data_IF_118874848527
#
_entry.id   IF_118874848527
#
_cell.length_a   1.000
_cell.length_b   1.000
_cell.length_c   1.000
_cell.angle_alpha   90.00
_cell.angle_beta   90.00
_cell.angle_gamma   90.00
#
_symmetry.space_group_name_H-M   'P 1'
#
loop_
_entity.id
_entity.type
_entity.pdbx_description
1 polymer ?
#
# COMPACT_ATOMS: atom_id res chain seq x y z
N UNK A 1 10.93 97.01 43.33
CA UNK A 1 11.91 96.29 43.58
C UNK A 1 12.48 95.07 43.31
N UNK A 2 13.34 94.50 43.12
CA UNK A 2 14.47 93.06 43.17
C UNK A 2 13.39 92.34 43.21
N UNK A 3 13.41 91.24 43.32
CA UNK A 3 14.69 89.94 42.30
C UNK A 3 13.87 88.71 41.33
N UNK A 4 14.86 88.60 40.40
CA UNK A 4 16.01 87.68 39.91
C UNK A 4 15.22 86.23 39.82
N UNK A 5 15.65 85.49 38.58
CA UNK A 5 15.35 84.06 38.35
C UNK A 5 15.85 83.09 38.88
N UNK A 6 15.40 82.05 39.14
CA UNK A 6 16.52 80.54 38.42
C UNK A 6 15.46 79.86 37.92
N UNK A 7 15.61 79.70 36.03
CA UNK A 7 15.04 78.44 35.55
C UNK A 7 16.46 77.07 35.67
N UNK A 8 15.81 76.37 36.38
CA UNK A 8 16.22 75.08 36.22
C UNK A 8 15.46 74.12 35.31
N UNK A 9 16.00 73.10 34.67
CA UNK A 9 15.62 72.27 33.47
C UNK A 9 15.46 71.14 34.04
N UNK A 10 14.35 70.60 33.67
CA UNK A 10 14.18 69.21 34.13
C UNK A 10 14.19 68.22 32.76
N UNK A 11 15.00 67.39 32.13
CA UNK A 11 15.28 66.84 31.01
C UNK A 11 14.28 65.30 31.21
N UNK A 12 13.29 65.55 29.68
CA UNK A 12 12.78 63.88 29.11
C UNK A 12 12.46 63.22 30.41
N UNK A 13 11.49 62.05 30.01
CA UNK A 13 11.24 60.83 29.41
C UNK A 13 9.73 60.28 29.05
N UNK A 14 9.83 60.63 27.87
CA UNK A 14 8.79 59.54 27.17
C UNK A 14 8.97 58.32 27.19
N UNK A 15 8.00 57.93 28.04
CA UNK A 15 7.71 55.94 27.80
C UNK A 15 7.12 55.96 26.82
N UNK A 16 7.68 55.41 25.83
CA UNK A 16 7.12 54.59 24.49
C UNK A 16 6.81 53.45 24.77
N UNK A 17 5.84 53.10 25.39
CA UNK A 17 5.05 51.68 25.34
C UNK A 17 4.66 50.83 23.78
N UNK A 18 6.22 50.67 23.13
CA UNK A 18 6.41 50.28 22.06
C UNK A 18 6.47 48.78 22.85
N UNK A 19 5.56 47.67 22.27
CA UNK A 19 5.69 46.35 21.72
C UNK A 19 6.35 45.76 22.49
N UNK A 20 5.82 44.87 24.07
CA UNK A 20 6.79 43.65 24.26
C UNK A 20 5.70 42.58 23.17
N UNK A 21 6.55 42.58 21.99
CA UNK A 21 6.79 41.59 21.21
C UNK A 21 6.86 40.69 21.90
N UNK A 22 6.37 39.13 22.58
CA UNK A 22 6.77 38.14 22.92
C UNK A 22 7.90 37.45 22.01
N UNK A 23 9.11 37.71 22.79
CA UNK A 23 10.38 37.19 22.23
C UNK A 23 10.16 36.26 23.02
N UNK A 24 9.56 34.77 22.56
CA UNK A 24 9.97 33.72 22.04
C UNK A 24 10.94 33.53 21.77
N UNK A 25 12.27 32.85 22.35
CA UNK A 25 13.57 32.68 21.55
C UNK A 25 12.89 31.51 20.76
N UNK A 26 14.30 31.36 19.36
CA UNK A 26 14.07 29.90 18.50
C UNK A 26 14.18 28.82 19.63
N UNK A 27 14.89 28.64 20.45
CA UNK A 27 14.63 27.57 21.14
C UNK A 27 13.55 27.66 22.28
N UNK A 28 12.94 28.76 23.00
CA UNK A 28 11.73 28.66 23.46
C UNK A 28 10.57 27.64 22.51
N UNK A 29 10.63 28.16 21.72
CA UNK A 29 9.74 28.07 20.55
C UNK A 29 9.50 26.25 20.40
N UNK A 30 11.04 26.08 19.87
CA UNK A 30 11.21 24.73 19.63
C UNK A 30 11.01 23.97 21.19
N UNK A 31 11.51 24.19 22.30
CA UNK A 31 10.90 23.59 23.04
C UNK A 31 9.13 23.12 23.41
N UNK A 32 8.61 24.02 23.33
CA UNK A 32 7.70 24.64 23.67
C UNK A 32 6.66 23.36 22.06
N UNK A 33 7.25 23.47 21.13
CA UNK A 33 6.73 22.34 19.83
C UNK A 33 6.54 20.95 20.27
N UNK A 34 8.14 20.71 20.79
CA UNK A 34 8.77 19.63 21.53
C UNK A 34 7.67 18.83 22.24
N UNK A 35 7.30 19.76 23.49
CA UNK A 35 6.55 19.64 24.89
C UNK A 35 5.13 19.52 24.32
N UNK A 36 4.64 19.99 23.37
CA UNK A 36 2.98 19.83 22.48
C UNK A 36 3.41 18.79 21.48
N UNK A 37 4.08 18.32 21.31
CA UNK A 37 4.32 17.41 19.88
C UNK A 37 4.27 15.84 20.95
N UNK A 38 3.40 15.13 20.94
CA UNK A 38 3.14 13.96 20.92
C UNK A 38 3.54 13.00 20.09
N UNK A 39 4.58 13.42 19.39
CA UNK A 39 5.18 12.63 18.53
C UNK A 39 6.80 12.77 18.75
N UNK A 40 7.12 11.50 19.41
CA UNK A 40 8.73 10.92 19.36
C UNK A 40 8.96 10.66 17.75
N UNK A 41 9.77 11.68 17.22
CA UNK A 41 10.09 11.73 15.70
C UNK A 41 11.40 11.09 16.16
N UNK A 42 11.70 9.66 16.13
CA UNK A 42 12.74 8.96 15.77
C UNK A 42 12.57 8.89 13.96
N UNK A 43 13.96 9.10 13.57
CA UNK A 43 13.36 8.67 11.83
C UNK A 43 12.86 7.31 11.76
N UNK A 44 11.81 7.46 11.82
CA UNK A 44 10.86 5.77 11.73
C UNK A 44 10.44 6.16 10.00
N UNK A 45 10.88 5.27 9.90
CA UNK A 45 10.73 5.40 7.61
C UNK A 45 8.70 4.95 8.04
N UNK A 46 8.67 5.53 6.83
CA UNK A 46 7.06 5.25 6.31
C UNK A 46 6.52 3.83 6.61
N UNK A 47 5.65 4.18 6.96
CA UNK A 47 4.86 2.74 7.94
C UNK A 47 5.43 2.29 9.32
N UNK A 48 6.32 2.30 10.03
CA UNK A 48 7.36 2.04 10.93
C UNK A 48 6.32 2.00 12.65
N UNK A 49 5.29 1.62 13.16
CA UNK A 49 4.62 1.68 13.80
C UNK A 49 3.40 1.85 13.71
N UNK A 50 3.39 1.55 12.51
CA UNK A 50 1.81 1.78 11.85
C UNK A 50 0.66 0.61 11.97
N UNK A 51 -0.27 0.79 13.09
CA UNK A 51 -1.18 -0.50 13.39
C UNK A 51 -2.42 -0.87 12.44
N UNK A 52 -2.43 -0.02 11.32
CA UNK A 52 -3.15 -0.06 10.23
C UNK A 52 -2.46 -1.22 9.15
N UNK A 53 -1.28 -1.38 9.18
CA UNK A 53 -0.46 -2.04 7.93
C UNK A 53 -0.38 -3.69 8.60
N UNK A 54 -0.11 -4.71 8.24
CA UNK A 54 0.57 -5.87 7.92
C UNK A 54 1.64 -6.10 7.14
N UNK A 55 2.40 -6.59 7.69
CA UNK A 55 4.19 -6.46 6.72
C UNK A 55 4.29 -8.24 6.59
N UNK A 56 4.78 -8.59 5.44
CA UNK A 56 5.04 -9.86 5.56
C UNK A 56 6.71 -9.81 6.22
N UNK A 57 6.41 -11.28 7.01
CA UNK A 57 7.64 -11.35 6.99
C UNK A 57 8.00 -10.55 9.17
N UNK A 58 9.15 -10.60 8.96
CA UNK A 58 9.72 -9.80 10.38
C UNK A 58 9.93 -8.38 10.07
N UNK A 59 9.07 -7.97 8.31
CA UNK A 59 9.53 -6.13 8.01
C UNK A 59 9.04 -5.49 9.32
N UNK A 60 9.03 -4.37 9.65
CA UNK A 60 8.23 -3.59 10.35
C UNK A 60 8.03 -2.79 9.72
N UNK A 61 8.94 -2.07 8.20
CA UNK A 61 8.59 -1.04 7.57
C UNK A 61 9.09 -1.44 5.73
N UNK A 62 8.12 -0.26 4.93
CA UNK A 62 8.06 -0.64 3.44
C UNK A 62 10.04 -0.35 3.24
N UNK A 63 10.82 -0.14 3.80
CA UNK A 63 12.06 -0.29 3.53
C UNK A 63 12.58 -1.80 3.82
N UNK A 64 12.19 -2.13 4.59
CA UNK A 64 12.60 -3.67 4.99
C UNK A 64 12.06 -4.91 3.91
N UNK A 65 10.62 -4.32 3.33
CA UNK A 65 9.93 -5.49 2.92
C UNK A 65 9.81 -6.24 1.70
N UNK A 66 11.13 -5.53 0.89
CA UNK A 66 11.40 -6.33 -0.09
C UNK A 66 11.88 -7.81 -0.11
N UNK A 67 12.58 -7.90 0.87
CA UNK A 67 13.28 -9.61 1.56
C UNK A 67 11.88 -10.41 2.10
N UNK A 68 10.98 -9.98 2.31
CA UNK A 68 10.16 -10.29 3.20
C UNK A 68 8.60 -11.33 2.54
N UNK A 69 8.79 -11.01 1.27
CA UNK A 69 7.49 -10.86 1.00
C UNK A 69 6.61 -12.35 0.52
N UNK A 70 6.10 -12.68 0.90
CA UNK A 70 4.92 -13.85 0.73
C UNK A 70 4.18 -14.41 -0.42
N UNK A 71 5.09 -14.85 -1.14
CA UNK A 71 4.77 -15.63 -2.72
C UNK A 71 3.32 -16.10 -2.66
N UNK A 72 1.99 -15.80 -3.14
CA UNK A 72 0.81 -16.81 -3.70
C UNK A 72 1.14 -17.14 -5.26
N UNK A 73 1.11 -18.23 -5.06
CA UNK A 73 1.10 -18.58 -6.42
C UNK A 73 -0.22 -19.95 -7.22
N UNK A 74 -0.21 -19.12 -8.15
CA UNK A 74 -1.20 -19.96 -9.04
C UNK A 74 -1.47 -20.27 -10.42
N UNK A 75 -2.10 -20.76 -10.99
CA UNK A 75 -1.97 -21.90 -12.51
C UNK A 75 -2.69 -21.45 -13.19
N UNK A 76 -3.15 -21.11 -14.42
CA UNK A 76 -3.67 -20.33 -15.16
C UNK A 76 -3.63 -21.58 -16.47
N UNK A 77 -4.89 -22.62 -17.14
CA UNK A 77 -4.36 -23.07 -18.40
C UNK A 77 -6.12 -22.46 -19.30
N UNK A 78 -5.56 -22.52 -20.50
CA UNK A 78 -6.85 -22.20 -21.44
C UNK A 78 -6.37 -23.26 -22.79
N UNK A 79 -7.34 -24.30 -22.54
CA UNK A 79 -7.13 -25.73 -23.21
C UNK A 79 -8.07 -25.12 -24.55
N UNK A 80 -8.14 -23.92 -24.86
CA UNK A 80 -8.62 -23.98 -26.29
C UNK A 80 -8.16 -23.18 -27.21
N UNK A 81 -8.42 -23.71 -28.71
CA UNK A 81 -7.65 -22.78 -29.25
C UNK A 81 -7.15 -21.12 -29.75
N UNK A 82 -8.57 -20.63 -29.28
CA UNK A 82 -8.61 -19.16 -29.14
C UNK A 82 -8.35 -18.49 -27.98
N UNK A 83 -7.74 -17.25 -28.17
CA UNK A 83 -7.08 -17.02 -27.00
C UNK A 83 -8.43 -16.10 -25.82
N UNK A 84 -7.96 -16.18 -24.48
CA UNK A 84 -8.71 -15.96 -23.35
C UNK A 84 -8.30 -14.89 -22.41
N UNK A 85 -9.43 -14.00 -22.17
CA UNK A 85 -8.90 -13.12 -21.26
C UNK A 85 -9.63 -13.32 -19.65
N UNK A 86 -8.76 -13.83 -18.82
CA UNK A 86 -8.61 -13.86 -17.07
C UNK A 86 -8.82 -12.43 -16.63
N UNK A 87 -9.72 -12.37 -15.62
CA UNK A 87 -9.75 -11.47 -14.63
C UNK A 87 -9.13 -11.88 -13.35
N UNK A 88 -7.51 -11.58 -12.93
CA UNK A 88 -6.91 -11.67 -11.53
C UNK A 88 -7.92 -11.27 -10.55
N UNK A 89 -8.04 -9.86 -11.00
CA UNK A 89 -8.91 -8.85 -9.50
C UNK A 89 -10.02 -8.71 -10.51
N UNK A 90 -11.04 -8.76 -10.50
CA UNK A 90 -12.55 -7.98 -11.00
C UNK A 90 -12.99 -6.67 -11.01
N UNK A 91 -11.85 -5.99 -9.85
CA UNK A 91 -12.43 -4.41 -9.87
C UNK A 91 -13.70 -4.27 -8.96
N UNK A 92 -14.44 -3.54 -9.08
CA UNK A 92 -15.47 -3.25 -8.00
C UNK A 92 -16.71 -4.00 -7.56
N UNK A 93 -17.01 -5.13 -9.16
CA UNK A 93 -18.28 -6.24 -9.31
C UNK A 93 -17.35 -7.59 -8.78
N UNK A 94 -17.96 -8.10 -7.49
CA UNK A 94 -17.07 -9.27 -6.94
C UNK A 94 -17.50 -10.68 -7.99
N UNK A 95 -18.38 -10.56 -8.53
CA UNK A 95 -18.94 -11.89 -9.41
C UNK A 95 -18.97 -11.54 -10.81
N UNK A 96 -17.66 -10.82 -10.94
CA UNK A 96 -17.85 -10.51 -12.54
C UNK A 96 -17.15 -12.04 -13.80
N UNK A 97 -17.69 -12.29 -14.60
CA UNK A 97 -17.31 -13.06 -15.55
C UNK A 97 -15.86 -12.98 -15.85
N UNK A 98 -15.47 -13.95 -15.94
CA UNK A 98 -13.60 -14.09 -16.33
C UNK A 98 -12.67 -13.97 -14.71
N UNK A 99 -13.61 -13.90 -13.33
CA UNK A 99 -12.80 -13.90 -12.88
C UNK A 99 -11.94 -15.33 -12.36
N UNK A 100 -10.83 -15.05 -11.76
CA UNK A 100 -10.07 -16.86 -11.62
C UNK A 100 -10.62 -17.49 -10.80
N UNK A 101 -11.45 -18.45 -10.62
CA UNK A 101 -11.66 -19.21 -9.45
C UNK A 101 -10.80 -21.35 -9.54
N UNK A 102 -10.60 -21.49 -8.94
CA UNK A 102 -9.94 -22.47 -8.86
C UNK A 102 -11.14 -23.89 -9.28
N UNK A 103 -10.85 -24.68 -10.66
CA UNK A 103 -11.00 -25.52 -11.30
C UNK A 103 -11.52 -24.76 -12.67
N UNK A 104 -12.55 -25.23 -13.26
CA UNK A 104 -12.97 -24.74 -14.39
C UNK A 104 -13.94 -23.45 -14.62
N UNK A 105 -13.40 -22.03 -15.08
CA UNK A 105 -14.43 -20.79 -15.28
C UNK A 105 -14.80 -20.50 -16.93
N UNK A 106 -15.30 -18.95 -16.67
CA UNK A 106 -15.67 -18.78 -18.08
C UNK A 106 -14.59 -17.50 -18.45
N UNK A 107 -14.29 -17.25 -19.37
CA UNK A 107 -13.54 -16.09 -19.93
C UNK A 107 -14.50 -14.14 -19.58
N UNK A 108 -13.59 -13.62 -19.31
CA UNK A 108 -14.07 -12.41 -19.00
C UNK A 108 -15.59 -11.94 -20.17
N UNK A 109 -15.81 -12.57 -21.49
CA UNK A 109 -17.23 -12.61 -22.04
C UNK A 109 -18.01 -13.45 -21.77
N UNK A 110 -17.42 -14.53 -20.94
CA UNK A 110 -18.44 -15.90 -20.70
C UNK A 110 -18.57 -16.94 -21.32
N UNK A 111 -17.53 -17.06 -21.85
CA UNK A 111 -17.12 -18.10 -22.91
C UNK A 111 -16.36 -18.71 -21.85
N UNK A 112 -16.65 -20.22 -21.88
CA UNK A 112 -16.06 -21.45 -21.37
C UNK A 112 -14.28 -22.09 -21.68
N UNK A 113 -13.69 -22.44 -20.57
CA UNK A 113 -12.18 -23.02 -21.05
C UNK A 113 -11.30 -22.44 -20.80
N UNK A 114 -11.24 -21.63 -19.64
CA UNK A 114 -10.12 -21.29 -19.21
C UNK A 114 -10.45 -22.32 -17.60
N UNK A 115 -9.39 -22.72 -16.81
CA UNK A 115 -8.88 -23.59 -15.76
C UNK A 115 -8.27 -22.83 -15.03
N UNK A 116 -8.36 -22.87 -13.49
CA UNK A 116 -7.06 -22.60 -12.90
C UNK A 116 -6.68 -23.57 -11.63
N UNK A 117 -5.45 -23.84 -11.20
CA UNK A 117 -5.10 -24.45 -10.05
C UNK A 117 -4.08 -23.21 -9.09
N UNK A 118 -4.71 -23.49 -7.70
CA UNK A 118 -3.63 -22.83 -6.83
C UNK A 118 -2.46 -23.69 -6.71
N UNK A 119 -1.36 -22.92 -6.37
CA UNK A 119 -0.08 -23.91 -5.79
C UNK A 119 0.10 -23.49 -4.39
N UNK A 120 0.11 -22.62 -3.71
CA UNK A 120 0.43 -22.11 -2.09
C UNK A 120 0.12 -20.76 -2.00
N UNK A 121 -0.02 -20.37 -0.98
CA UNK A 121 -0.05 -20.99 0.52
C UNK A 121 -2.16 -21.81 0.70
N UNK A 122 -3.17 -21.20 -0.38
CA UNK A 122 -4.27 -21.51 -0.47
C UNK A 122 -5.40 -21.58 -1.36
N UNK A 123 -6.50 -21.92 -1.79
CA UNK A 123 -7.06 -21.54 -2.34
C UNK A 123 -7.39 -20.16 -2.80
N UNK A 124 -7.32 -19.94 -4.95
CA UNK A 124 -7.83 -18.61 -5.51
C UNK A 124 -9.00 -18.31 -4.79
N UNK A 125 -9.73 -18.65 -4.44
CA UNK A 125 -11.15 -17.95 -4.02
C UNK A 125 -10.71 -17.40 -2.14
N UNK A 126 -10.41 -18.35 -1.83
CA UNK A 126 -9.55 -17.71 -0.26
C UNK A 126 -8.25 -16.10 -0.48
N UNK A 127 -7.67 -16.56 -1.75
CA UNK A 127 -7.08 -15.20 -1.88
C UNK A 127 -7.69 -13.99 -2.53
N UNK A 128 -8.50 -14.33 -3.29
CA UNK A 128 -9.67 -13.61 -4.06
C UNK A 128 -10.32 -12.57 -2.90
N UNK A 129 -10.86 -13.34 -1.63
CA UNK A 129 -11.48 -12.76 -0.18
C UNK A 129 -10.75 -12.13 -0.02
N UNK A 130 -9.44 -12.45 0.46
CA UNK A 130 -8.01 -12.22 0.90
C UNK A 130 -8.29 -10.48 0.77
N UNK A 131 -7.59 -10.38 -0.83
CA UNK A 131 -7.31 -8.98 -0.98
C UNK A 131 -8.51 -7.75 -1.12
N UNK A 132 -9.67 -8.33 -0.80
CA UNK A 132 -10.81 -7.80 -1.00
C UNK A 132 -10.95 -6.97 0.39
N UNK A 133 -11.01 -7.88 1.36
CA UNK A 133 -10.90 -7.44 2.51
C UNK A 133 -9.58 -6.62 3.16
N UNK A 134 -8.51 -7.16 2.62
CA UNK A 134 -7.38 -6.59 3.15
C UNK A 134 -6.51 -6.30 1.75
N UNK A 135 -6.83 -4.82 1.73
CA UNK A 135 -6.06 -4.17 0.31
C UNK A 135 -4.35 -4.69 0.67
N UNK A 136 -3.72 -5.07 -0.43
CA UNK A 136 -2.44 -5.35 -0.44
C UNK A 136 -1.76 -5.11 -1.95
N UNK A 137 -0.40 -4.89 -1.61
CA UNK A 137 0.58 -4.35 -1.94
C UNK A 137 1.17 -5.31 -2.65
N UNK A 138 1.26 -6.07 -4.30
CA UNK A 138 2.04 -6.54 -4.63
C UNK A 138 3.84 -5.64 -5.40
N UNK A 139 4.77 -6.16 -4.65
CA UNK A 139 5.96 -5.44 -5.05
C UNK A 139 6.41 -6.25 -6.69
N UNK A 140 6.12 -7.15 -6.79
CA UNK A 140 6.72 -7.47 -7.72
C UNK A 140 5.91 -9.22 -8.59
N UNK A 141 6.14 -9.45 -9.46
CA UNK A 141 5.66 -10.90 -9.84
C UNK A 141 6.97 -11.89 -10.53
N UNK A 142 6.59 -13.35 -10.04
CA UNK A 142 7.21 -13.68 -11.37
C UNK A 142 6.42 -14.42 -12.24
N UNK A 143 6.17 -14.24 -13.40
CA UNK A 143 5.43 -15.53 -14.42
C UNK A 143 6.30 -16.42 -15.06
N UNK A 144 5.85 -17.82 -15.42
CA UNK A 144 6.39 -18.90 -16.18
C UNK A 144 5.10 -19.24 -16.87
N UNK A 145 5.73 -19.94 -17.96
CA UNK A 145 4.60 -20.34 -18.83
C UNK A 145 5.77 -21.15 -19.53
N UNK A 146 4.59 -22.41 -20.30
CA UNK A 146 5.00 -23.67 -21.23
C UNK A 146 5.54 -22.95 -22.71
N UNK A 147 4.24 -21.83 -23.24
CA UNK A 147 5.01 -21.23 -24.53
C UNK A 147 5.10 -19.69 -24.29
N UNK A 148 6.57 -19.53 -25.50
CA UNK A 148 7.24 -18.30 -25.26
C UNK A 148 6.50 -17.04 -25.87
N UNK A 149 5.08 -17.35 -26.56
CA UNK A 149 4.71 -16.72 -27.52
C UNK A 149 4.06 -15.93 -26.42
N UNK A 150 3.37 -16.47 -25.17
CA UNK A 150 2.40 -16.19 -24.11
C UNK A 150 3.43 -14.55 -23.54
N UNK A 151 4.49 -15.00 -23.48
CA UNK A 151 5.04 -14.30 -22.65
C UNK A 151 5.19 -12.62 -23.57
N UNK A 152 4.28 -12.59 -24.73
CA UNK A 152 4.29 -11.04 -25.44
C UNK A 152 2.89 -10.51 -25.24
N UNK A 153 2.50 -11.49 -24.30
CA UNK A 153 1.11 -10.92 -23.86
C UNK A 153 1.39 -9.70 -22.42
N UNK A 154 0.62 -8.81 -22.89
CA UNK A 154 0.59 -7.92 -21.95
C UNK A 154 0.09 -7.83 -20.96
N UNK A 155 -0.23 -7.42 -19.55
CA UNK A 155 -1.01 -7.42 -18.39
C UNK A 155 -1.60 -6.31 -18.22
N UNK A 156 -3.08 -5.73 -18.30
CA UNK A 156 -3.34 -4.59 -17.97
C UNK A 156 -3.83 -4.73 -16.93
N UNK A 157 -3.78 -3.24 -16.06
CA UNK A 157 -4.28 -3.28 -14.91
C UNK A 157 -4.93 -1.87 -15.08
N UNK A 158 -6.47 -1.91 -13.90
CA UNK A 158 -6.60 -0.74 -14.42
C UNK A 158 -7.81 -0.09 -12.53
N UNK A 159 -7.89 1.22 -12.47
CA UNK A 159 -8.84 1.87 -11.16
C UNK A 159 -10.38 1.26 -11.75
N UNK A 160 -11.14 1.05 -11.13
CA UNK A 160 -12.41 0.97 -11.55
C UNK A 160 -12.77 1.82 -10.09
N UNK A 161 -13.91 2.96 -10.71
CA UNK A 161 -14.99 4.13 -9.82
C UNK A 161 -16.03 4.54 -10.79
N UNK A 162 -17.31 4.31 -10.40
CA UNK A 162 -18.21 4.83 -10.83
C UNK A 162 -18.46 6.31 -10.67
N UNK A 163 -17.33 7.18 -10.27
CA UNK A 163 -17.31 8.66 -10.49
C UNK A 163 -16.48 9.23 -11.16
N UNK A 164 -15.22 8.26 -11.30
CA UNK A 164 -14.65 8.66 -12.73
C UNK A 164 -13.59 7.26 -13.70
N UNK A 165 -13.06 8.05 -14.28
CA UNK A 165 -11.91 7.25 -15.42
C UNK A 165 -10.72 7.11 -14.70
N UNK A 166 -10.01 5.82 -14.78
CA UNK A 166 -8.90 6.55 -14.03
C UNK A 166 -7.84 6.08 -15.23
N UNK A 167 -6.60 5.90 -14.86
CA UNK A 167 -5.14 5.75 -16.30
C UNK A 167 -5.36 4.45 -15.92
N UNK A 168 -5.25 3.83 -17.06
CA UNK A 168 -4.34 2.46 -17.26
C UNK A 168 -3.25 1.80 -16.95
N UNK A 169 -2.80 1.10 -16.45
CA UNK A 169 -0.92 0.61 -16.59
C UNK A 169 -1.12 -0.76 -17.27
N UNK A 170 0.04 -0.92 -18.48
CA UNK A 170 -0.02 -1.59 -18.98
C UNK A 170 1.50 -2.24 -19.43
N UNK A 171 1.95 -3.73 -18.37
CA UNK A 171 2.63 -4.13 -18.16
C UNK A 171 2.87 -5.23 -19.51
N UNK A 172 3.90 -4.74 -19.99
CA UNK A 172 4.25 -5.61 -21.29
C UNK A 172 5.39 -6.77 -21.14
N UNK A 173 4.83 -7.96 -20.48
CA UNK A 173 5.42 -8.92 -20.22
C UNK A 173 7.00 -9.18 -20.80
N UNK A 174 7.06 -9.33 -22.13
CA UNK A 174 8.19 -9.44 -22.86
C UNK A 174 9.56 -8.52 -22.87
N UNK A 175 9.05 -7.06 -22.30
CA UNK A 175 9.85 -6.41 -22.02
C UNK A 175 11.30 -6.47 -20.92
N UNK A 176 10.81 -8.16 -20.20
CA UNK A 176 11.57 -7.98 -18.99
C UNK A 176 12.21 -9.14 -19.27
N UNK A 177 12.12 -10.11 -20.47
CA UNK A 177 13.38 -11.06 -21.07
C UNK A 177 14.70 -10.29 -20.98
N UNK A 178 15.68 -10.68 -20.51
CA UNK A 178 16.99 -10.54 -21.17
C UNK A 178 17.72 -10.77 -21.76
N UNK A 179 18.70 -10.93 -22.36
CA UNK A 179 19.38 -11.76 -23.30
C UNK A 179 20.31 -12.88 -22.35
N UNK A 180 21.08 -11.90 -20.93
CA UNK A 180 21.50 -12.71 -20.19
C UNK A 180 20.74 -13.66 -19.19
N UNK A 181 19.10 -13.87 -19.70
CA UNK A 181 18.20 -14.79 -18.87
C UNK A 181 18.29 -15.92 -19.77
N UNK A 182 19.23 -17.20 -19.29
CA UNK A 182 18.99 -18.79 -20.05
C UNK A 182 17.79 -18.75 -19.96
N UNK A 183 16.47 -18.57 -18.74
CA UNK A 183 15.24 -19.31 -19.11
C UNK A 183 14.10 -17.94 -19.43
N UNK A 184 14.00 -18.11 -21.06
CA UNK A 184 12.67 -17.57 -21.80
C UNK A 184 11.43 -17.88 -21.65
N UNK A 185 10.98 -18.91 -20.44
CA UNK A 185 10.02 -19.27 -19.69
C UNK A 185 9.74 -18.63 -18.57
N UNK A 186 10.52 -17.98 -17.74
CA UNK A 186 10.47 -17.60 -16.43
C UNK A 186 11.07 -16.26 -16.69
N UNK A 187 10.20 -15.21 -16.32
CA UNK A 187 10.24 -13.89 -16.10
C UNK A 187 9.86 -13.61 -14.57
N UNK A 188 10.86 -12.16 -14.36
CA UNK A 188 10.85 -11.70 -12.98
C UNK A 188 10.49 -10.37 -13.26
N UNK A 189 9.22 -9.65 -12.97
CA UNK A 189 8.50 -8.59 -13.25
C UNK A 189 9.01 -7.55 -11.63
N UNK A 190 9.83 -6.74 -11.82
CA UNK A 190 9.76 -5.58 -10.39
C UNK A 190 8.61 -4.26 -10.53
N UNK A 191 7.79 -4.56 -10.82
CA UNK A 191 6.35 -3.92 -10.73
C UNK A 191 5.35 -4.14 -9.71
N UNK A 192 5.28 -2.73 -9.21
CA UNK A 192 4.47 -3.09 -8.14
C UNK A 192 3.14 -2.52 -8.60
N UNK A 193 2.11 -3.19 -7.66
CA UNK A 193 0.41 -3.04 -7.77
C UNK A 193 0.29 -3.36 -6.73
N UNK A 194 -1.33 -2.55 -6.46
CA UNK A 194 -2.02 -2.97 -5.51
C UNK A 194 -2.92 -3.90 -6.07
N UNK A 195 -3.01 -4.97 -4.37
CA UNK A 195 -4.85 -5.60 -5.20
C UNK A 195 -5.70 -4.98 -4.51
N UNK A 196 -6.81 -4.87 -4.51
CA UNK A 196 -7.75 -3.84 -4.37
C UNK A 196 -9.50 -3.81 -4.65
N UNK A 197 -10.59 -4.11 -3.86
CA UNK A 197 -11.68 -3.68 -4.25
C UNK A 197 -11.77 -3.38 -5.64
N UNK A 198 -10.74 -2.31 -6.02
CA UNK A 198 -11.43 -1.54 -7.35
C UNK A 198 -10.07 -1.71 -8.41
N UNK A 199 -9.27 -2.57 -7.75
CA UNK A 199 -8.23 -2.35 -9.06
C UNK A 199 -8.92 -3.83 -9.81
N UNK A 200 -9.00 -3.75 -11.24
CA UNK A 200 -9.06 -4.52 -12.38
C UNK A 200 -7.67 -4.79 -13.17
N UNK A 201 -7.43 -6.15 -13.02
CA UNK A 201 -6.16 -6.69 -14.03
C UNK A 201 -6.67 -8.20 -14.73
N UNK A 202 -6.43 -7.51 -16.35
CA UNK A 202 -6.72 -8.56 -16.83
C UNK A 202 -5.44 -8.96 -17.50
N UNK A 203 -5.20 -10.17 -17.92
CA UNK A 203 -4.27 -11.09 -18.32
C UNK A 203 -5.43 -12.28 -19.69
N UNK A 204 -4.51 -11.90 -21.01
CA UNK A 204 -4.94 -13.10 -22.16
C UNK A 204 -3.96 -13.59 -22.38
N UNK A 205 -4.20 -15.11 -22.12
CA UNK A 205 -4.22 -16.21 -22.11
C UNK A 205 -4.41 -16.57 -23.66
N UNK A 206 -3.25 -16.98 -24.78
CA UNK A 206 -3.45 -17.65 -25.52
C UNK A 206 -3.67 -19.21 -25.47
N UNK A 207 -4.34 -19.42 -26.95
CA UNK A 207 -4.46 -20.73 -27.02
C UNK A 207 -4.22 -22.19 -26.57
N UNK A 208 -4.04 -22.91 -25.79
CA UNK A 208 -3.23 -23.88 -25.77
C UNK A 208 -2.07 -24.14 -24.76
N UNK A 209 -2.22 -23.27 -24.15
CA UNK A 209 -1.31 -22.31 -22.94
C UNK A 209 -1.68 -22.72 -21.86
N UNK A 210 -0.75 -22.80 -20.89
CA UNK A 210 -0.58 -22.44 -19.32
C UNK A 210 0.73 -21.41 -19.15
N UNK A 211 -0.12 -21.15 -17.81
CA UNK A 211 0.74 -19.65 -17.09
C UNK A 211 0.73 -19.92 -16.05
N UNK A 212 1.93 -19.79 -15.26
CA UNK A 212 2.11 -19.87 -13.58
C UNK A 212 2.29 -18.62 -13.12
N UNK A 213 1.49 -17.48 -12.17
CA UNK A 213 2.04 -16.43 -11.77
C UNK A 213 2.71 -16.52 -10.16
N UNK A 214 3.89 -15.97 -9.87
CA UNK A 214 3.77 -15.58 -8.49
C UNK A 214 3.65 -14.44 -7.67
N UNK A 215 2.83 -14.04 -6.82
CA UNK A 215 2.33 -12.43 -6.79
C UNK A 215 3.54 -12.18 -5.47
N UNK A 216 4.22 -11.69 -5.52
CA UNK A 216 4.66 -11.47 -4.00
C UNK A 216 4.55 -9.87 -3.27
N UNK A 217 3.43 -10.92 -2.26
CA UNK A 217 2.81 -10.09 -1.62
C UNK A 217 3.53 -9.54 -0.25
N UNK A 218 3.70 -8.10 -0.50
CA UNK A 218 4.80 -7.48 1.07
C UNK A 218 3.88 -6.93 2.05
N UNK A 219 2.91 -5.62 1.90
CA UNK A 219 1.86 -5.47 3.03
C UNK A 219 0.64 -5.33 2.36
N UNK A 220 -0.55 -5.37 3.53
CA UNK A 220 -2.00 -5.47 3.88
C UNK A 220 -2.08 -4.73 4.82
N UNK A 221 -3.23 -3.88 3.87
CA UNK A 221 -4.37 -3.14 5.18
C UNK A 221 -5.34 -4.28 6.07
N UNK A 222 -4.56 -3.83 7.54
CA UNK A 222 -5.61 -5.34 8.58
C UNK A 222 -6.22 -4.09 9.34
N UNK A 223 -7.74 -3.73 9.34
CA UNK A 223 -8.04 -2.44 9.67
C UNK A 223 -8.38 -3.49 11.16
N UNK A 224 -8.77 -4.91 11.38
CA UNK A 224 -9.25 -5.40 12.57
C UNK A 224 -8.16 -5.79 13.01
N UNK A 225 -6.82 -5.90 12.90
CA UNK A 225 -5.54 -5.44 13.47
C UNK A 225 -5.17 -4.27 14.60
N UNK A 226 -5.37 -3.52 13.51
CA UNK A 226 -5.51 -2.01 13.91
C UNK A 226 -6.51 -1.54 14.87
N UNK A 227 -7.50 -2.14 15.03
CA UNK A 227 -8.43 -1.71 15.87
C UNK A 227 -8.11 -2.69 16.90
N UNK A 228 -7.89 -3.98 16.80
CA UNK A 228 -6.90 -4.49 18.99
C UNK A 228 -6.03 -3.90 19.44
N UNK A 229 -5.46 -3.29 18.33
CA UNK A 229 -3.80 -3.11 18.88
C UNK A 229 -4.37 -1.80 19.86
N UNK A 230 -5.27 -1.00 19.30
CA UNK A 230 -5.50 0.66 19.69
C UNK A 230 -6.51 -0.06 20.80
N UNK A 231 -7.23 -0.62 20.77
CA UNK A 231 -8.23 -1.75 21.93
C UNK A 231 -7.18 -1.80 23.17
N UNK A 232 -6.15 -2.57 22.90
CA UNK A 232 -5.29 -3.10 23.60
C UNK A 232 -3.83 -2.13 24.66
N UNK A 233 -3.82 -1.35 23.61
CA UNK A 233 -3.05 0.19 24.17
C UNK A 233 -4.01 0.90 24.72
N UNK A 234 -5.05 1.10 25.06
CA UNK A 234 -6.17 2.00 25.58
C UNK A 234 -6.42 1.16 27.12
N UNK A 235 -6.56 -0.14 26.87
CA UNK A 235 -6.59 -0.95 28.69
C UNK A 235 -5.06 -0.60 29.06
N UNK A 236 -4.39 -0.75 28.80
CA UNK A 236 -3.14 -0.54 29.65
C UNK A 236 -2.85 0.88 29.91
N UNK A 237 -3.06 1.88 29.28
CA UNK A 237 -3.22 3.24 29.32
C UNK A 237 -4.49 3.41 30.65
N UNK A 238 -5.45 2.92 30.56
CA UNK A 238 -6.67 3.24 31.91
C UNK A 238 -5.76 2.55 32.81
N UNK A 239 -5.29 1.10 32.78
CA UNK A 239 -4.60 1.11 33.87
C UNK A 239 -3.86 1.35 34.78
N UNK A 240 -2.96 2.18 33.86
CA UNK A 240 -1.92 3.33 34.60
C UNK A 240 -2.66 4.42 35.11
N UNK A 241 -3.53 4.99 34.36
CA UNK A 241 -4.19 6.78 34.75
C UNK A 241 -5.24 6.23 36.43
N UNK A 242 -5.80 4.94 36.23
CA UNK A 242 -6.92 4.49 37.35
C UNK A 242 -5.77 4.49 38.84
N UNK A 243 -4.90 4.34 38.94
CA UNK A 243 -3.90 4.78 40.17
C UNK A 243 -3.24 6.02 40.69
N UNK A 244 -3.64 6.78 39.73
CA UNK A 244 -3.63 8.23 39.74
C UNK A 244 -4.58 8.67 40.77
N UNK A 245 -5.83 8.41 41.11
CA UNK A 245 -7.18 9.13 41.44
C UNK A 245 -7.40 8.52 42.86
N UNK A 246 -6.44 7.39 43.67
CA UNK A 246 -6.56 7.05 45.12
C UNK A 246 -5.02 7.66 45.66
N UNK A 247 -5.25 8.92 46.18
CA UNK A 247 -4.53 9.19 46.55
C UNK A 247 -4.64 10.83 47.40
#
# INVERSE_FOLDING_TARGET
MKKLAVILGATALMHNHLHSCNRFTEEDLENEANNLSSFGGGMGYVGQNDDFLDFAGNAASFAEIAKEAKPFTFTLTNANAATRTVLIAPGLIATQAGLMATGAFNDKNGAAGLSAASGSPGSIEEFVAHYRLFPSLVSGFKISTDSVTQMEQSMTIMKKSPFNQHSSMIIPIGTYASEQNFNTKILSIPKSFFLDPQTLIEYPILGETSVSFTFMITTSLNIAKALRDKTAKAKTTLSMGGNRFIG
#
